data_IF_233448979058
#
_entry.id   IF_233448979058
#
_cell.length_a   1.000
_cell.length_b   1.000
_cell.length_c   1.000
_cell.angle_alpha   90.00
_cell.angle_beta   90.00
_cell.angle_gamma   90.00
#
_symmetry.space_group_name_H-M   'P 1'
#
loop_
_entity.id
_entity.type
_entity.pdbx_description
1 polymer ?
#
# COMPACT_ATOMS: atom_id res chain seq x y z
N UNK A 1 -24.60 -16.20 -9.14
CA UNK A 1 -24.93 -15.91 -10.35
C UNK A 1 -26.75 -15.60 -9.97
N UNK A 2 -27.38 -15.02 -9.32
CA UNK A 2 -28.16 -14.67 -9.36
C UNK A 2 -28.87 -13.25 -8.74
N UNK A 3 -27.36 -12.60 -8.66
CA UNK A 3 -27.28 -10.86 -8.01
C UNK A 3 -27.06 -10.52 -9.48
N UNK A 4 -26.12 -11.07 -10.51
CA UNK A 4 -25.72 -10.19 -11.86
C UNK A 4 -26.79 -10.03 -12.72
N UNK A 5 -27.70 -10.72 -12.41
CA UNK A 5 -28.80 -10.77 -12.90
C UNK A 5 -30.03 -9.60 -12.83
N UNK A 6 -30.22 -9.70 -11.72
CA UNK A 6 -31.17 -8.30 -11.13
C UNK A 6 -30.40 -6.99 -11.20
N UNK A 7 -29.16 -6.99 -11.01
CA UNK A 7 -28.58 -5.99 -11.56
C UNK A 7 -28.74 -5.60 -12.91
N UNK A 8 -28.21 -6.36 -14.19
CA UNK A 8 -28.62 -6.21 -14.99
C UNK A 8 -30.13 -5.42 -15.80
N UNK A 9 -30.94 -6.21 -14.79
CA UNK A 9 -32.25 -5.98 -14.82
C UNK A 9 -32.97 -4.27 -15.01
N UNK A 10 -32.17 -4.31 -13.53
CA UNK A 10 -31.93 -2.71 -13.14
C UNK A 10 -31.69 -1.42 -14.03
N UNK A 11 -30.11 -2.03 -14.40
CA UNK A 11 -29.88 -0.97 -14.87
C UNK A 11 -30.86 -0.70 -16.48
N UNK A 12 -30.93 -1.95 -16.78
CA UNK A 12 -31.64 -1.81 -18.36
C UNK A 12 -33.57 -0.73 -18.29
N UNK A 13 -34.21 -1.24 -17.46
CA UNK A 13 -34.83 -0.29 -16.63
C UNK A 13 -34.97 1.30 -16.62
N UNK A 14 -33.66 1.19 -16.21
CA UNK A 14 -33.15 2.97 -15.91
C UNK A 14 -32.77 3.59 -16.82
N UNK A 15 -31.92 2.78 -17.56
CA UNK A 15 -31.92 2.69 -19.40
C UNK A 15 -33.14 3.65 -19.91
N UNK A 16 -33.89 2.71 -20.23
CA UNK A 16 -35.05 2.39 -21.24
C UNK A 16 -36.09 4.11 -20.65
N UNK A 17 -36.03 4.47 -18.86
CA UNK A 17 -36.48 5.72 -18.68
C UNK A 17 -35.90 6.36 -18.60
N UNK A 18 -34.43 6.64 -18.90
CA UNK A 18 -33.85 7.57 -19.64
C UNK A 18 -34.13 8.06 -21.09
N UNK A 19 -34.58 7.28 -21.24
CA UNK A 19 -34.33 7.21 -23.17
C UNK A 19 -34.86 8.70 -23.94
N UNK A 20 -35.45 9.51 -23.02
CA UNK A 20 -36.19 10.49 -23.68
C UNK A 20 -35.57 11.60 -23.10
N UNK A 21 -34.63 11.54 -22.31
CA UNK A 21 -33.69 12.50 -21.91
C UNK A 21 -31.97 12.62 -22.37
N UNK A 22 -31.68 13.34 -23.07
CA UNK A 22 -30.39 13.12 -23.57
C UNK A 22 -29.33 13.96 -22.14
N UNK A 23 -29.78 14.92 -21.45
CA UNK A 23 -28.98 15.56 -20.48
C UNK A 23 -29.26 14.81 -19.12
N UNK A 24 -30.28 13.83 -18.59
CA UNK A 24 -30.33 12.93 -18.01
C UNK A 24 -29.83 11.52 -18.00
N UNK A 25 -29.85 11.55 -19.68
CA UNK A 25 -29.03 10.33 -20.04
C UNK A 25 -27.56 10.58 -19.71
N UNK A 26 -26.57 11.57 -20.33
CA UNK A 26 -25.33 12.34 -19.79
C UNK A 26 -24.97 12.41 -18.76
N UNK A 27 -26.11 13.06 -17.72
CA UNK A 27 -25.16 12.91 -16.44
C UNK A 27 -25.78 11.84 -15.76
N UNK A 28 -25.99 10.48 -15.93
CA UNK A 28 -26.32 9.68 -15.24
C UNK A 28 -25.18 8.23 -15.80
N UNK A 29 -24.26 8.56 -17.47
CA UNK A 29 -23.54 7.72 -17.76
C UNK A 29 -22.21 9.04 -17.31
N UNK A 30 -22.00 9.63 -16.83
CA UNK A 30 -21.21 10.69 -16.24
C UNK A 30 -20.64 9.68 -14.47
N UNK A 31 -22.33 10.09 -13.78
CA UNK A 31 -22.32 9.55 -12.26
C UNK A 31 -22.06 7.56 -12.49
N UNK A 32 -22.23 7.25 -13.53
CA UNK A 32 -22.19 5.88 -13.80
C UNK A 32 -20.46 5.24 -13.66
N UNK A 33 -19.43 6.88 -14.73
CA UNK A 33 -18.21 6.50 -15.20
C UNK A 33 -17.43 7.06 -13.73
N UNK A 34 -17.84 8.05 -13.10
CA UNK A 34 -17.06 7.98 -12.20
C UNK A 34 -17.27 7.02 -10.91
N UNK A 35 -18.54 6.14 -10.85
CA UNK A 35 -18.60 5.70 -10.07
C UNK A 35 -17.79 4.00 -10.32
N UNK A 36 -17.88 3.99 -11.86
CA UNK A 36 -17.40 2.85 -12.21
C UNK A 36 -15.75 2.61 -12.41
N UNK A 37 -15.80 3.95 -12.40
CA UNK A 37 -13.83 3.98 -12.37
C UNK A 37 -13.31 3.10 -11.11
N UNK A 38 -13.14 2.59 -11.00
CA UNK A 38 -12.50 1.78 -9.64
C UNK A 38 -11.27 2.42 -9.78
N UNK A 39 -10.44 3.48 -9.23
CA UNK A 39 -9.25 3.66 -9.15
C UNK A 39 -8.53 2.86 -8.96
N UNK A 40 -7.08 2.80 -9.62
CA UNK A 40 -5.87 1.89 -9.16
C UNK A 40 -5.71 1.88 -7.97
N UNK A 41 -5.43 0.61 -7.09
CA UNK A 41 -4.70 0.32 -5.86
C UNK A 41 -3.19 0.74 -5.40
N UNK A 42 -2.91 1.31 -4.61
CA UNK A 42 -1.57 1.12 -4.31
C UNK A 42 -1.38 0.75 -3.16
N UNK A 43 -0.63 -0.25 -2.39
CA UNK A 43 0.16 0.04 -1.23
C UNK A 43 1.05 0.33 -0.54
N UNK A 44 0.77 0.87 0.80
CA UNK A 44 2.14 1.81 1.38
C UNK A 44 2.16 0.97 2.26
N UNK A 45 3.80 0.71 2.38
CA UNK A 45 4.29 0.30 4.16
C UNK A 45 4.22 1.43 4.83
N UNK A 46 3.59 1.19 5.21
CA UNK A 46 3.06 2.59 6.68
C UNK A 46 3.53 2.23 7.67
N UNK A 47 4.22 3.04 8.69
CA UNK A 47 5.09 2.77 10.00
C UNK A 47 3.99 3.74 10.56
N UNK A 48 3.14 4.80 10.09
CA UNK A 48 2.47 5.77 10.91
C UNK A 48 3.47 7.07 11.20
N UNK A 49 4.49 6.88 11.11
CA UNK A 49 5.46 8.10 11.25
C UNK A 49 5.19 9.46 10.24
N UNK A 50 5.91 10.18 10.28
CA UNK A 50 5.44 11.82 9.58
C UNK A 50 6.02 11.16 7.90
N UNK A 51 6.68 10.44 7.37
CA UNK A 51 7.09 10.32 6.07
C UNK A 51 6.15 9.90 5.63
N UNK A 52 5.46 8.66 5.85
CA UNK A 52 4.64 7.83 5.65
C UNK A 52 3.33 8.08 5.67
N UNK A 53 2.88 8.94 6.70
CA UNK A 53 1.91 9.75 6.44
C UNK A 53 1.56 10.65 5.46
N UNK A 54 2.52 11.33 5.32
CA UNK A 54 2.23 12.26 4.20
C UNK A 54 2.55 12.37 3.32
N UNK A 55 3.01 10.52 2.57
CA UNK A 55 3.23 10.23 1.41
C UNK A 55 1.27 9.12 0.79
N UNK A 56 0.17 9.66 1.70
CA UNK A 56 -1.16 8.83 1.78
C UNK A 56 -1.77 10.26 1.01
N UNK A 57 -1.78 11.58 1.37
CA UNK A 57 -2.20 12.70 0.25
C UNK A 57 -1.26 13.05 -0.84
N UNK A 58 -0.26 12.89 -0.71
CA UNK A 58 0.57 12.92 -2.08
C UNK A 58 0.46 11.73 -3.03
N UNK A 59 0.18 10.23 -2.61
CA UNK A 59 -0.19 9.64 -3.29
C UNK A 59 -1.63 9.66 -4.45
N UNK A 60 -2.24 10.17 -3.47
CA UNK A 60 -4.28 10.68 -4.09
C UNK A 60 -3.68 11.65 -5.16
N UNK A 61 -2.96 12.87 -5.08
CA UNK A 61 -2.64 13.97 -5.60
C UNK A 61 -2.08 13.48 -6.77
N UNK A 62 -1.03 13.05 -7.17
CA UNK A 62 0.10 13.25 -8.06
C UNK A 62 -0.58 11.98 -9.24
N UNK A 63 -1.03 10.50 -8.29
CA UNK A 63 -1.30 9.50 -9.29
C UNK A 63 -2.44 9.06 -9.32
N UNK A 64 -3.55 9.78 -8.17
CA UNK A 64 -5.03 9.40 -8.32
C UNK A 64 -5.23 8.31 -7.63
N UNK A 65 -4.37 7.39 -6.82
CA UNK A 65 -4.64 6.43 -6.12
C UNK A 65 -5.43 5.92 -5.03
N UNK A 66 -5.97 4.95 -5.24
CA UNK A 66 -6.44 4.38 -3.62
C UNK A 66 -5.67 3.85 -2.89
N UNK A 67 -5.37 4.23 -1.55
CA UNK A 67 -4.18 4.16 -1.07
C UNK A 67 -4.83 3.02 0.35
N UNK A 68 -4.09 1.84 -0.15
CA UNK A 68 -4.08 0.60 1.03
C UNK A 68 -2.73 1.30 2.44
N UNK A 69 -3.31 1.11 3.02
CA UNK A 69 -1.64 1.46 4.39
C UNK A 69 -1.70 -0.17 4.48
N UNK A 70 -0.17 -0.63 4.99
CA UNK A 70 -0.05 -1.93 5.39
C UNK A 70 1.12 -1.54 6.36
N UNK A 71 0.59 -2.08 7.88
CA UNK A 71 1.88 -2.23 8.64
C UNK A 71 2.24 -3.18 9.45
N UNK A 72 3.41 -3.72 9.04
CA UNK A 72 3.69 -5.09 9.47
C UNK A 72 4.47 -4.86 11.47
N UNK A 73 3.92 -5.77 11.73
CA UNK A 73 4.18 -6.14 13.55
C UNK A 73 4.97 -6.58 13.37
N UNK A 74 6.53 -6.25 13.80
CA UNK A 74 7.68 -7.37 13.83
C UNK A 74 7.91 -7.36 15.82
N UNK A 75 7.54 -6.85 16.29
CA UNK A 75 7.39 -6.59 17.96
C UNK A 75 7.73 -5.12 18.15
N UNK A 76 7.13 -4.01 17.38
CA UNK A 76 7.16 -2.64 17.88
C UNK A 76 6.43 -2.23 18.82
N UNK A 77 5.17 -2.88 19.42
CA UNK A 77 4.25 -2.80 20.71
C UNK A 77 3.68 -1.46 20.91
N UNK A 78 3.86 -0.99 21.28
CA UNK A 78 3.09 0.66 21.20
C UNK A 78 3.30 1.18 20.23
N UNK A 79 4.30 1.28 19.39
CA UNK A 79 4.25 2.31 18.03
C UNK A 79 2.78 2.12 17.29
N UNK A 80 2.34 0.63 17.24
CA UNK A 80 0.69 0.63 16.59
C UNK A 80 -0.42 1.05 16.93
N UNK A 81 -0.33 2.02 18.44
CA UNK A 81 -1.41 2.80 19.02
C UNK A 81 -1.54 3.76 18.04
N UNK A 82 -3.15 3.80 17.62
CA UNK A 82 -3.84 4.77 16.84
C UNK A 82 -3.21 5.00 15.39
N UNK A 83 -2.56 3.80 15.28
CA UNK A 83 -2.30 3.57 13.47
C UNK A 83 -3.52 4.13 13.15
N UNK A 84 -4.30 3.56 13.16
CA UNK A 84 -6.09 3.24 12.55
C UNK A 84 -6.36 4.24 12.29
N UNK A 85 -6.55 5.49 12.85
CA UNK A 85 -7.14 6.62 13.21
C UNK A 85 -6.53 7.44 12.43
N UNK A 86 -4.72 7.29 12.27
CA UNK A 86 -3.45 8.35 11.60
C UNK A 86 -4.39 8.16 10.56
N UNK A 87 -3.76 6.80 9.55
CA UNK A 87 -4.01 6.47 8.70
C UNK A 87 -5.62 6.86 7.54
N UNK A 88 -6.60 6.85 8.47
CA UNK A 88 -7.97 7.24 7.81
C UNK A 88 -8.16 8.91 7.76
N UNK A 89 -7.69 9.57 9.14
CA UNK A 89 -7.42 10.95 8.98
C UNK A 89 -6.55 11.71 7.67
N UNK A 90 -5.75 10.60 7.11
CA UNK A 90 -4.96 11.42 6.11
C UNK A 90 -5.29 10.55 4.86
N UNK A 91 -6.71 10.12 4.93
CA UNK A 91 -6.88 9.49 3.34
C UNK A 91 -6.99 8.28 3.05
N UNK A 92 -6.58 7.01 3.92
CA UNK A 92 -6.14 6.06 3.06
C UNK A 92 -7.52 5.45 3.06
N UNK A 93 -7.78 4.43 2.15
CA UNK A 93 -9.28 4.09 2.29
C UNK A 93 -9.48 2.65 3.17
N UNK A 94 -7.96 1.71 3.68
CA UNK A 94 -7.98 0.75 4.17
C UNK A 94 -6.37 0.64 5.09
N UNK A 95 -6.62 0.40 5.88
CA UNK A 95 -5.01 -0.51 7.16
C UNK A 95 -5.03 -1.68 7.12
N UNK A 96 -4.33 -2.35 6.82
CA UNK A 96 -3.93 -3.71 7.45
C UNK A 96 -2.64 -3.29 8.60
N UNK A 97 -2.83 -4.22 9.63
CA UNK A 97 -1.73 -4.36 10.55
C UNK A 97 -1.77 -5.80 10.51
N UNK A 98 -0.66 -5.98 10.10
CA UNK A 98 -0.78 -7.82 10.19
C UNK A 98 0.69 -8.37 11.31
N UNK A 99 0.30 -9.00 11.91
CA UNK A 99 1.64 -9.77 13.15
C UNK A 99 2.00 -10.81 12.31
N UNK A 100 3.89 -10.46 12.29
CA UNK A 100 4.52 -11.13 11.86
C UNK A 100 5.84 -11.64 13.05
N UNK A 101 5.48 -11.49 14.57
CA UNK A 101 5.74 -11.54 15.66
C UNK A 101 7.10 -12.94 15.64
N UNK A 102 5.54 -13.74 15.53
CA UNK A 102 6.13 -15.33 15.20
C UNK A 102 7.01 -15.74 14.48
N UNK A 103 6.53 -15.21 13.11
CA UNK A 103 6.90 -15.58 11.69
C UNK A 103 8.64 -15.02 11.89
N UNK A 104 8.54 -13.74 12.26
CA UNK A 104 9.73 -13.02 11.73
C UNK A 104 10.73 -13.38 13.10
N UNK A 105 10.39 -13.84 14.31
CA UNK A 105 10.92 -14.67 15.36
C UNK A 105 11.57 -15.78 14.60
N UNK A 106 10.70 -17.06 14.25
CA UNK A 106 10.86 -18.27 13.81
C UNK A 106 12.04 -18.74 12.62
N UNK A 107 11.49 -17.89 11.32
CA UNK A 107 12.03 -17.84 9.76
C UNK A 107 13.35 -16.86 9.82
N UNK A 108 13.29 -15.61 10.31
CA UNK A 108 14.47 -14.91 9.95
C UNK A 108 15.25 -14.46 11.46
N UNK A 109 15.41 -14.63 12.39
CA UNK A 109 15.85 -14.45 13.72
C UNK A 109 16.47 -15.60 14.24
N UNK A 110 16.18 -16.46 14.40
CA UNK A 110 16.57 -17.75 15.01
C UNK A 110 17.90 -18.45 14.20
N UNK A 111 17.27 -18.83 12.65
CA UNK A 111 18.48 -18.87 11.85
C UNK A 111 19.49 -17.92 11.58
N UNK A 112 19.88 -16.45 11.71
CA UNK A 112 20.42 -15.52 11.68
C UNK A 112 21.53 -16.05 13.28
N UNK A 113 20.77 -16.46 14.58
CA UNK A 113 21.48 -16.44 15.71
C UNK A 113 22.15 -18.04 15.69
N UNK A 114 21.95 -19.22 15.28
CA UNK A 114 22.30 -20.26 14.75
C UNK A 114 23.35 -20.17 13.87
N UNK A 115 23.41 -18.92 13.14
CA UNK A 115 24.37 -19.17 12.09
C UNK A 115 25.69 -17.76 12.31
N UNK A 116 25.41 -17.17 13.88
CA UNK A 116 26.45 -16.33 14.16
C UNK A 116 26.28 -15.06 13.49
N UNK A 117 25.30 -15.12 12.76
CA UNK A 117 25.07 -14.39 11.67
C UNK A 117 25.49 -12.60 12.19
N UNK A 118 26.47 -11.66 11.86
CA UNK A 118 26.84 -10.16 12.30
C UNK A 118 27.60 -9.57 11.15
N UNK A 119 27.26 -8.33 11.25
CA UNK A 119 27.92 -7.69 10.06
C UNK A 119 28.86 -6.45 10.70
N UNK A 120 30.34 -7.23 10.47
CA UNK A 120 31.71 -6.48 10.86
C UNK A 120 31.90 -6.86 12.60
N UNK A 121 31.14 -8.02 13.05
CA UNK A 121 30.99 -7.88 14.21
C UNK A 121 30.37 -7.50 15.36
N UNK A 122 30.15 -6.19 14.75
CA UNK A 122 28.89 -5.31 15.00
C UNK A 122 27.57 -5.12 15.25
N UNK A 123 27.27 -5.06 14.28
CA UNK A 123 25.60 -5.07 13.44
C UNK A 123 25.08 -6.49 13.33
N UNK A 124 23.71 -6.31 14.34
CA UNK A 124 22.88 -7.53 14.13
C UNK A 124 22.33 -8.22 13.52
N UNK A 125 22.00 -7.62 12.31
CA UNK A 125 21.30 -7.32 10.76
C UNK A 125 19.67 -7.28 11.17
N UNK A 126 19.06 -6.45 12.70
CA UNK A 126 17.88 -6.22 12.64
C UNK A 126 17.15 -5.55 11.51
N UNK A 127 17.66 -4.59 11.06
CA UNK A 127 16.65 -4.13 10.04
C UNK A 127 16.83 -5.12 8.40
N UNK A 128 18.02 -5.28 8.41
CA UNK A 128 18.02 -6.61 7.12
C UNK A 128 17.34 -7.66 7.01
N UNK A 129 16.81 -8.05 8.12
CA UNK A 129 16.23 -9.09 8.64
C UNK A 129 14.79 -9.44 7.75
N UNK A 130 14.31 -7.53 8.99
CA UNK A 130 13.12 -7.28 9.14
C UNK A 130 12.54 -6.79 7.53
N UNK A 131 13.09 -6.69 6.91
CA UNK A 131 12.45 -5.65 5.19
C UNK A 131 12.48 -6.27 4.54
N UNK A 132 12.98 -7.85 3.74
CA UNK A 132 12.47 -8.64 3.45
C UNK A 132 11.18 -9.49 3.93
N UNK A 133 11.27 -9.72 5.43
CA UNK A 133 10.21 -10.28 5.78
C UNK A 133 8.79 -8.97 5.40
N UNK A 134 9.00 -7.96 5.81
CA UNK A 134 7.46 -6.73 5.91
C UNK A 134 7.69 -6.72 3.85
N UNK A 135 9.10 -6.62 3.41
CA UNK A 135 8.57 -6.71 1.43
C UNK A 135 7.75 -8.40 0.94
N UNK A 136 7.80 -9.39 1.79
CA UNK A 136 6.84 -10.29 1.42
C UNK A 136 5.63 -10.30 1.47
N UNK A 137 5.47 -9.66 2.78
CA UNK A 137 3.97 -9.53 3.61
C UNK A 137 2.70 -8.63 2.54
N UNK A 138 3.86 -6.97 2.07
CA UNK A 138 3.46 -6.24 1.59
C UNK A 138 3.06 -6.54 0.05
N UNK A 139 3.85 -8.09 -0.76
CA UNK A 139 3.32 -8.07 -1.97
C UNK A 139 2.14 -9.08 -1.40
N UNK A 140 2.21 -9.87 -0.53
CA UNK A 140 0.70 -10.96 -0.35
C UNK A 140 -0.46 -10.19 -0.25
N UNK A 141 -0.23 -8.75 0.53
CA UNK A 141 -1.35 -7.71 0.51
C UNK A 141 -1.65 -6.66 -0.94
N UNK A 142 -0.44 -6.62 -1.41
CA UNK A 142 -0.79 -5.90 -3.03
C UNK A 142 -1.38 -6.58 -3.90
N UNK A 143 -1.00 -8.75 -4.06
CA UNK A 143 -2.00 -9.42 -4.55
C UNK A 143 -3.20 -9.73 -4.60
N UNK A 144 -3.72 -9.43 -2.81
CA UNK A 144 -4.54 -9.69 -2.57
C UNK A 144 -5.84 -8.35 -2.86
N UNK A 145 -5.49 -7.19 -3.04
CA UNK A 145 -6.24 -6.27 -3.18
C UNK A 145 -6.09 -5.75 -4.87
N UNK A 146 -5.44 -6.66 -5.66
CA UNK A 146 -5.21 -6.10 -7.00
C UNK A 146 -4.73 -4.88 -7.01
N UNK A 147 -3.74 -4.93 -6.35
CA UNK A 147 -3.32 -3.35 -6.21
C UNK A 147 -2.04 -3.34 -7.21
N UNK A 148 -2.00 -2.31 -8.34
CA UNK A 148 -0.72 -2.04 -9.40
C UNK A 148 0.47 -1.84 -9.06
N UNK A 149 0.84 -1.14 -7.89
CA UNK A 149 2.37 -0.81 -7.47
C UNK A 149 1.95 -0.99 -5.49
N UNK A 150 3.10 -0.67 -5.33
CA UNK A 150 4.08 -0.62 -3.85
C UNK A 150 4.47 0.20 -3.51
N UNK A 151 4.34 1.31 -2.95
CA UNK A 151 5.13 2.32 -2.07
C UNK A 151 5.93 2.06 -1.20
N UNK A 152 6.81 2.96 -0.61
CA UNK A 152 7.59 2.60 0.39
C UNK A 152 8.28 4.11 0.85
N UNK A 153 8.23 4.67 2.29
CA UNK A 153 9.09 5.66 2.85
C UNK A 153 10.53 5.57 2.98
N UNK A 154 11.03 4.92 2.34
CA UNK A 154 12.46 4.70 2.44
C UNK A 154 13.18 5.79 1.81
N UNK A 155 14.51 6.34 2.38
CA UNK A 155 15.22 7.43 1.98
C UNK A 155 16.14 6.81 0.78
N UNK A 156 15.97 6.91 0.10
CA UNK A 156 16.71 7.18 -0.93
C UNK A 156 18.81 7.01 -0.83
N UNK A 157 19.36 7.57 0.93
CA UNK A 157 20.46 6.99 0.89
C UNK A 157 20.72 6.37 1.38
N UNK A 158 19.51 5.07 2.21
CA UNK A 158 19.85 4.09 3.24
C UNK A 158 19.84 2.54 2.55
N UNK A 159 20.01 1.71 3.36
CA UNK A 159 20.36 0.04 2.62
C UNK A 159 18.67 -0.27 2.89
N UNK A 160 18.15 0.17 3.20
CA UNK A 160 16.50 -0.17 3.48
C UNK A 160 15.42 -0.19 2.57
N UNK A 161 15.72 0.92 1.37
CA UNK A 161 15.41 1.36 -0.03
C UNK A 161 15.22 0.12 -0.64
N UNK A 162 17.06 -0.20 -0.70
CA UNK A 162 17.68 -1.41 -1.80
C UNK A 162 16.75 -2.81 -1.26
N UNK A 163 16.73 -3.05 0.49
CA UNK A 163 16.28 -3.94 0.68
C UNK A 163 14.48 -4.30 0.32
N UNK A 164 13.77 -3.30 0.28
CA UNK A 164 12.26 -2.95 -0.46
C UNK A 164 12.14 -3.70 -1.46
N UNK A 165 13.41 -3.20 -1.89
CA UNK A 165 12.67 -2.93 -3.83
C UNK A 165 13.34 -4.23 -4.16
N UNK A 166 14.62 -4.72 -3.98
CA UNK A 166 14.94 -6.17 -4.38
C UNK A 166 13.85 -7.21 -3.62
N UNK A 167 13.68 -6.96 -2.43
CA UNK A 167 12.49 -8.08 -2.00
C UNK A 167 11.05 -8.24 -2.71
N UNK A 168 10.99 -7.08 -3.07
CA UNK A 168 9.25 -7.22 -3.77
C UNK A 168 9.49 -7.25 -5.29
N UNK A 169 10.47 -6.92 -6.31
CA UNK A 169 11.22 -7.24 -6.83
C UNK A 169 11.54 -8.75 -7.39
N UNK A 170 12.25 -9.33 -6.44
CA UNK A 170 12.00 -10.87 -6.58
C UNK A 170 10.69 -11.85 -6.32
N UNK A 171 9.43 -11.25 -5.52
CA UNK A 171 8.59 -12.18 -5.73
C UNK A 171 6.85 -11.50 -6.65
N UNK A 172 7.58 -10.42 -7.29
CA UNK A 172 6.46 -9.29 -8.21
C UNK A 172 6.97 -8.63 -8.93
N UNK A 173 8.25 -8.75 -9.95
CA UNK A 173 8.67 -8.08 -10.79
C UNK A 173 7.57 -7.52 -11.68
N UNK A 174 5.99 -8.05 -12.07
CA UNK A 174 5.06 -6.67 -12.39
C UNK A 174 4.62 -5.71 -11.78
N UNK A 175 4.73 -5.65 -9.76
CA UNK A 175 4.54 -5.01 -9.65
C UNK A 175 4.93 -3.40 -9.46
N UNK A 176 4.62 -2.46 -9.76
CA UNK A 176 5.34 -0.85 -9.84
C UNK A 176 5.66 -0.55 -8.43
N UNK A 177 6.82 -0.63 -8.28
CA UNK A 177 7.32 0.63 -6.59
C UNK A 177 7.47 2.02 -6.89
N UNK A 178 7.06 1.93 -6.34
CA UNK A 178 6.80 4.22 -6.16
C UNK A 178 7.88 4.60 -4.94
N UNK A 179 8.87 5.03 -4.85
CA UNK A 179 10.15 5.63 -3.93
C UNK A 179 9.95 7.13 -3.64
N UNK A 180 9.14 7.88 -2.98
CA UNK A 180 8.77 9.40 -3.28
C UNK A 180 10.30 9.58 -2.84
N UNK A 181 11.43 9.19 -1.98
CA UNK A 181 12.60 9.91 -2.12
C UNK A 181 13.83 10.16 -3.19
N UNK A 182 13.28 9.07 -3.71
CA UNK A 182 14.09 9.07 -5.36
C UNK A 182 13.18 10.12 -6.45
N UNK A 183 12.20 10.56 -5.98
CA UNK A 183 11.83 11.46 -7.07
C UNK A 183 11.87 13.13 -6.86
N UNK A 184 12.86 13.29 -7.04
CA UNK A 184 13.12 14.43 -6.06
C UNK A 184 12.86 15.53 -6.92
N UNK A 185 12.08 14.92 -7.88
CA UNK A 185 11.30 16.28 -9.11
C UNK A 185 9.41 16.94 -8.54
N UNK A 186 9.44 15.61 -7.66
CA UNK A 186 7.79 15.29 -7.27
C UNK A 186 7.83 15.60 -5.97
N UNK A 187 8.89 15.52 -4.58
CA UNK A 187 9.03 14.89 -3.40
C UNK A 187 9.91 15.46 -2.91
N UNK A 188 9.80 16.49 -1.97
CA UNK A 188 10.59 17.22 -1.43
C UNK A 188 11.02 17.27 -0.02
N UNK A 189 11.38 17.79 0.80
CA UNK A 189 11.26 17.98 2.36
C UNK A 189 9.91 19.08 2.74
N UNK A 190 9.61 19.43 1.55
CA UNK A 190 8.68 21.03 2.02
C UNK A 190 7.19 19.82 1.74
N UNK A 191 7.45 18.87 0.48
CA UNK A 191 6.03 18.29 0.55
C UNK A 191 5.38 17.49 1.43
N UNK A 192 5.97 17.72 3.50
CA UNK A 192 5.34 16.93 4.62
C UNK A 192 4.95 17.68 5.15
N UNK A 193 4.90 19.35 4.81
CA UNK A 193 4.41 20.36 5.49
C UNK A 193 2.87 20.28 5.12
#
# INVERSE_FOLDING_TARGET
MQFTLAYSKKLLYIYEVLHDNANLKNHFYRILKEDFEMKEKVVLAYSGGLDTTAIIPWLKEHFDYDVVCCCIDCGQGSELDGLQERAKLSGASKLYIEDLVDDFAENYIVPCVQANATYENKYLLGTSMARPAIAKRLVEIARKEGAVAICHGATGKGNDQIRFELGIKALAPDIKIIAPWRMTDVWTMQSRE
#
